data_IF_235800964818
#
_entry.id   IF_235800964818
#
_cell.length_a   1.000
_cell.length_b   1.000
_cell.length_c   1.000
_cell.angle_alpha   90.00
_cell.angle_beta   90.00
_cell.angle_gamma   90.00
#
_symmetry.space_group_name_H-M   'P 1'
#
loop_
_entity.id
_entity.type
_entity.pdbx_description
1 polymer ?
#
# COMPACT_ATOMS: atom_id res chain seq x y z
N UNK A 1 15.81 3.74 39.70
CA UNK A 1 14.55 3.16 40.98
C UNK A 1 13.37 2.83 40.14
N UNK A 2 13.18 1.39 40.13
CA UNK A 2 12.72 0.55 40.30
C UNK A 2 11.38 0.65 41.00
N UNK A 3 10.29 0.72 40.79
CA UNK A 3 8.68 0.83 41.58
C UNK A 3 8.09 -0.41 41.45
N UNK A 4 8.25 -1.63 42.48
CA UNK A 4 7.26 -2.40 42.79
C UNK A 4 5.88 -1.97 42.89
N UNK A 5 5.11 -2.98 42.71
CA UNK A 5 3.22 -3.11 43.52
C UNK A 5 3.31 -4.35 43.32
N UNK A 6 2.54 -4.49 45.23
CA UNK A 6 3.00 -6.07 45.69
C UNK A 6 1.82 -7.15 45.42
N UNK A 7 1.92 -8.32 45.48
CA UNK A 7 0.25 -9.54 45.26
C UNK A 7 0.26 -9.55 46.95
N UNK A 8 -1.00 -9.65 47.01
CA UNK A 8 -1.76 -10.69 47.88
C UNK A 8 -3.05 -10.97 47.62
N UNK A 9 -3.20 -12.27 47.23
CA UNK A 9 -4.28 -13.40 48.30
C UNK A 9 -5.72 -13.09 47.84
N UNK A 10 -6.17 -14.25 47.71
CA UNK A 10 -6.30 -15.70 48.32
C UNK A 10 -7.48 -16.23 47.49
N UNK A 11 -7.58 -17.67 47.13
CA UNK A 11 -8.20 -18.84 47.51
C UNK A 11 -9.12 -18.99 45.92
N UNK A 12 -9.35 -20.49 45.59
CA UNK A 12 -9.03 -21.56 45.47
C UNK A 12 -10.43 -22.35 45.71
N UNK A 13 -11.15 -22.95 44.97
CA UNK A 13 -11.87 -23.98 44.53
C UNK A 13 -11.73 -25.09 43.23
N UNK A 14 -11.14 -25.92 43.95
CA UNK A 14 -11.22 -27.08 43.69
C UNK A 14 -11.85 -27.77 44.23
N UNK A 15 -12.71 -28.75 44.21
CA UNK A 15 -13.47 -30.14 45.30
C UNK A 15 -13.52 -31.19 44.23
N UNK A 16 -13.32 -32.28 44.05
CA UNK A 16 -13.41 -33.17 43.76
C UNK A 16 -14.36 -33.77 44.50
N UNK A 17 -15.44 -34.64 44.27
CA UNK A 17 -16.29 -35.81 44.62
C UNK A 17 -16.38 -36.99 43.96
N UNK A 18 -15.91 -37.79 44.55
CA UNK A 18 -16.00 -39.31 44.62
C UNK A 18 -16.32 -40.07 46.01
N UNK A 19 -17.07 -40.91 45.60
CA UNK A 19 -18.04 -41.82 46.38
C UNK A 19 -19.11 -42.05 46.95
N UNK A 20 -20.41 -42.20 46.71
CA UNK A 20 -20.99 -43.66 47.36
C UNK A 20 -21.60 -44.15 46.29
N UNK A 21 -22.46 -45.12 45.85
CA UNK A 21 -22.10 -46.40 46.95
C UNK A 21 -23.05 -47.30 45.98
N UNK A 22 -22.54 -48.59 46.33
CA UNK A 22 -22.92 -49.74 45.54
C UNK A 22 -24.82 -50.27 46.01
N UNK A 23 -25.58 -50.60 44.66
CA UNK A 23 -26.69 -51.39 44.59
C UNK A 23 -27.10 -52.09 43.39
N UNK A 24 -26.43 -53.81 44.40
CA UNK A 24 -26.71 -54.78 43.58
C UNK A 24 -28.15 -55.04 43.33
N UNK A 25 -29.09 -55.17 42.21
CA UNK A 25 -30.03 -55.48 42.14
C UNK A 25 -30.49 -57.10 41.27
N UNK A 26 -30.63 -58.10 41.87
CA UNK A 26 -30.87 -59.10 41.25
C UNK A 26 -31.79 -59.04 40.38
N UNK A 27 -31.34 -60.09 38.96
CA UNK A 27 -32.10 -60.07 37.93
C UNK A 27 -33.01 -61.10 38.24
N UNK A 28 -34.25 -60.89 37.98
CA UNK A 28 -35.09 -61.34 38.67
C UNK A 28 -35.48 -62.87 37.73
N UNK A 29 -35.51 -64.01 38.31
CA UNK A 29 -35.96 -64.94 37.34
C UNK A 29 -36.53 -65.39 36.53
N UNK A 30 -36.36 -65.41 35.12
CA UNK A 30 -37.74 -65.55 34.16
C UNK A 30 -36.97 -64.44 33.07
N UNK A 31 -36.36 -63.51 32.86
CA UNK A 31 -35.91 -62.88 31.62
C UNK A 31 -34.77 -63.44 30.69
N UNK A 32 -34.94 -63.73 29.41
CA UNK A 32 -34.29 -64.73 28.64
C UNK A 32 -32.98 -63.42 27.77
N UNK A 33 -31.75 -63.80 27.82
CA UNK A 33 -31.00 -63.02 27.44
C UNK A 33 -31.61 -62.16 25.81
N UNK A 34 -31.41 -60.71 25.50
CA UNK A 34 -31.28 -60.24 24.40
C UNK A 34 -30.43 -60.51 22.84
N UNK A 35 -30.77 -60.49 22.25
CA UNK A 35 -30.28 -60.93 21.04
C UNK A 35 -28.86 -60.34 20.85
N UNK A 36 -27.75 -61.23 20.62
CA UNK A 36 -26.51 -60.90 20.29
C UNK A 36 -26.34 -59.50 19.43
N UNK A 37 -25.74 -58.11 20.12
CA UNK A 37 -25.59 -56.98 19.26
C UNK A 37 -25.11 -57.61 18.03
N UNK A 38 -25.25 -56.40 16.96
CA UNK A 38 -24.96 -56.71 15.44
C UNK A 38 -23.35 -56.00 15.52
N UNK A 39 -22.16 -56.92 14.68
CA UNK A 39 -20.80 -56.76 14.89
C UNK A 39 -20.14 -55.95 14.69
N UNK A 40 -19.07 -55.18 14.61
CA UNK A 40 -18.10 -54.74 14.17
C UNK A 40 -18.16 -53.27 14.04
N UNK A 41 -16.98 -52.43 14.05
CA UNK A 41 -16.70 -51.22 14.15
C UNK A 41 -17.63 -50.84 12.46
N UNK A 42 -18.48 -50.03 12.91
CA UNK A 42 -18.63 -49.16 11.48
C UNK A 42 -17.92 -48.29 11.30
N UNK A 43 -17.15 -48.26 10.47
CA UNK A 43 -16.20 -46.84 10.24
C UNK A 43 -17.18 -45.50 10.16
N UNK A 44 -17.40 -44.47 10.73
CA UNK A 44 -17.91 -43.17 10.35
C UNK A 44 -17.97 -42.68 8.79
N UNK A 45 -19.10 -42.88 8.01
CA UNK A 45 -18.51 -42.26 6.77
C UNK A 45 -18.03 -40.85 6.40
N UNK A 46 -16.63 -40.84 5.90
CA UNK A 46 -16.10 -39.48 5.88
C UNK A 46 -17.19 -38.52 5.55
N UNK A 47 -16.96 -37.49 5.81
CA UNK A 47 -17.68 -36.58 5.92
C UNK A 47 -17.71 -35.85 4.42
N UNK A 48 -19.28 -35.97 3.58
CA UNK A 48 -19.29 -35.39 2.78
C UNK A 48 -19.20 -33.70 3.03
N UNK A 49 -18.47 -32.88 2.59
CA UNK A 49 -18.71 -31.63 2.48
C UNK A 49 -19.80 -31.61 1.59
N UNK A 50 -20.41 -30.54 1.91
CA UNK A 50 -21.38 -29.74 0.49
C UNK A 50 -20.69 -29.47 -0.80
N UNK A 51 -20.96 -30.18 -1.94
CA UNK A 51 -20.33 -30.23 -3.32
C UNK A 51 -20.89 -28.77 -3.73
N UNK A 52 -20.18 -27.72 -3.41
CA UNK A 52 -20.11 -26.27 -4.09
C UNK A 52 -20.00 -26.17 -5.37
N UNK A 53 -20.07 -26.25 -6.40
CA UNK A 53 -19.80 -25.94 -7.52
C UNK A 53 -18.92 -25.19 -7.80
N UNK A 54 -17.53 -25.44 -7.95
CA UNK A 54 -17.05 -24.23 -8.06
C UNK A 54 -17.48 -22.81 -9.12
N UNK A 55 -17.44 -22.25 -8.51
CA UNK A 55 -17.62 -20.91 -9.10
C UNK A 55 -16.80 -20.73 -10.20
N UNK A 56 -17.44 -20.31 -12.09
CA UNK A 56 -16.57 -20.05 -12.72
C UNK A 56 -15.49 -19.40 -12.33
N UNK A 57 -14.58 -18.59 -12.64
CA UNK A 57 -13.67 -17.77 -12.83
C UNK A 57 -14.01 -16.45 -13.36
N UNK A 58 -14.52 -16.47 -14.71
CA UNK A 58 -14.91 -15.63 -15.16
C UNK A 58 -15.78 -14.95 -14.79
N UNK A 59 -16.93 -15.15 -14.02
CA UNK A 59 -18.09 -14.67 -13.49
C UNK A 59 -17.91 -14.71 -12.41
N UNK A 60 -17.06 -14.92 -11.49
CA UNK A 60 -16.22 -14.26 -10.16
C UNK A 60 -16.53 -12.94 -10.05
N UNK A 61 -17.68 -12.13 -9.47
CA UNK A 61 -17.87 -10.76 -8.99
C UNK A 61 -16.89 -10.52 -8.03
N UNK A 62 -16.49 -10.90 -6.87
CA UNK A 62 -14.98 -10.83 -6.35
C UNK A 62 -14.20 -12.01 -5.99
N UNK A 63 -12.78 -11.33 -6.22
CA UNK A 63 -11.58 -12.37 -6.51
C UNK A 63 -11.13 -12.42 -4.61
N UNK A 64 -10.82 -13.14 -3.90
CA UNK A 64 -10.49 -13.23 -3.05
C UNK A 64 -8.94 -14.44 -2.92
N UNK A 65 -7.86 -13.99 -3.44
CA UNK A 65 -6.45 -14.38 -3.44
C UNK A 65 -5.60 -14.10 -2.03
N UNK A 66 -5.19 -15.39 -2.35
CA UNK A 66 -3.72 -15.04 -1.27
C UNK A 66 -2.52 -16.11 -1.81
N UNK A 67 -1.08 -15.55 -1.45
CA UNK A 67 -0.64 -16.56 -1.98
C UNK A 67 0.04 -17.57 -0.05
N UNK A 68 0.13 -19.11 -0.12
CA UNK A 68 0.31 -19.50 0.60
C UNK A 68 2.09 -19.66 1.25
N UNK A 69 2.92 -19.68 -0.11
CA UNK A 69 3.94 -20.23 -0.06
C UNK A 69 4.80 -19.76 -1.07
N UNK A 70 5.87 -19.67 -1.15
CA UNK A 70 6.46 -19.45 -2.03
C UNK A 70 8.14 -19.90 -2.09
N UNK A 71 9.21 -20.66 -2.52
CA UNK A 71 10.20 -21.08 -2.22
C UNK A 71 10.90 -21.01 -3.46
N UNK A 72 12.24 -21.69 -3.44
CA UNK A 72 13.24 -21.97 -4.46
C UNK A 72 13.60 -23.59 -5.11
N UNK A 73 13.00 -24.07 -5.85
CA UNK A 73 13.41 -25.67 -6.27
C UNK A 73 14.80 -26.01 -6.59
N UNK A 74 14.64 -27.29 -6.05
CA UNK A 74 16.48 -27.37 -6.80
C UNK A 74 17.10 -26.91 -8.45
N UNK A 75 16.28 -26.87 -9.34
CA UNK A 75 16.70 -25.51 -10.62
C UNK A 75 16.55 -24.09 -10.06
N UNK A 76 16.58 -23.38 -8.93
CA UNK A 76 16.93 -22.05 -8.51
C UNK A 76 15.42 -21.17 -8.97
N UNK A 77 14.21 -22.16 -9.37
CA UNK A 77 12.81 -21.64 -9.97
C UNK A 77 12.29 -21.21 -9.05
N UNK A 78 11.40 -20.21 -8.74
CA UNK A 78 10.61 -20.35 -7.75
C UNK A 78 9.32 -20.53 -8.11
N UNK A 79 8.62 -21.67 -6.73
CA UNK A 79 7.56 -22.22 -6.94
C UNK A 79 6.62 -21.10 -5.81
N UNK A 80 5.60 -21.02 -6.05
CA UNK A 80 4.19 -20.23 -5.78
C UNK A 80 3.31 -21.09 -5.49
N UNK A 81 2.43 -21.83 -4.21
CA UNK A 81 1.11 -21.98 -3.79
C UNK A 81 0.53 -20.91 -3.29
N UNK A 82 -0.56 -20.62 -3.92
CA UNK A 82 -1.57 -19.89 -3.68
C UNK A 82 -2.86 -20.14 -3.81
N UNK A 83 -4.06 -19.69 -3.10
CA UNK A 83 -5.20 -20.06 -3.04
C UNK A 83 -6.27 -19.23 -3.79
N UNK A 84 -7.53 -19.15 -4.18
CA UNK A 84 -8.22 -18.25 -5.19
C UNK A 84 -9.76 -18.77 -4.58
N UNK A 85 -10.69 -18.19 -4.33
CA UNK A 85 -12.11 -17.98 -4.08
C UNK A 85 -12.95 -16.86 -4.64
N UNK A 86 -14.32 -16.92 -4.54
CA UNK A 86 -14.98 -16.01 -5.23
C UNK A 86 -15.32 -15.12 -3.91
N UNK A 87 -16.21 -14.20 -4.08
CA UNK A 87 -16.79 -13.43 -3.04
C UNK A 87 -18.13 -14.26 -1.58
N UNK A 88 -17.79 -15.76 -2.03
CA UNK A 88 -18.78 -16.47 -1.26
C UNK A 88 -17.98 -17.42 -0.44
N UNK A 89 -16.56 -17.54 -1.12
CA UNK A 89 -15.84 -18.41 -0.25
C UNK A 89 -15.77 -19.58 -1.22
N UNK A 90 -16.26 -19.80 -2.09
CA UNK A 90 -16.34 -21.18 -3.34
C UNK A 90 -15.07 -21.03 -3.81
N UNK A 91 -13.96 -22.35 -3.60
CA UNK A 91 -12.95 -22.25 -4.32
C UNK A 91 -13.12 -22.13 -5.94
N UNK A 92 -12.35 -21.32 -7.02
CA UNK A 92 -12.00 -21.53 -7.95
C UNK A 92 -11.33 -22.29 -8.64
N UNK A 93 -12.04 -23.37 -10.05
CA UNK A 93 -10.97 -24.58 -9.73
C UNK A 93 -11.07 -24.22 -11.35
N UNK A 94 -10.78 -23.65 -11.97
CA UNK A 94 -10.93 -23.52 -13.69
C UNK A 94 -10.18 -22.20 -13.97
N UNK A 95 -9.29 -21.75 -13.20
CA UNK A 95 -8.07 -21.16 -13.51
C UNK A 95 -6.97 -21.69 -14.91
N UNK A 96 -6.51 -21.20 -16.02
CA UNK A 96 -5.78 -20.91 -16.67
C UNK A 96 -4.79 -20.51 -16.92
N UNK A 97 -3.05 -20.81 -16.99
CA UNK A 97 -2.23 -20.08 -17.22
C UNK A 97 -2.56 -18.44 -17.95
N UNK A 98 -3.13 -18.72 -18.97
CA UNK A 98 -3.56 -17.40 -19.55
C UNK A 98 -4.18 -16.38 -19.01
N UNK A 99 -4.87 -16.67 -17.66
CA UNK A 99 -5.32 -15.85 -16.71
C UNK A 99 -4.27 -14.92 -16.00
N UNK A 100 -2.70 -15.67 -15.90
CA UNK A 100 -2.09 -14.89 -14.95
C UNK A 100 -0.75 -14.26 -15.03
N UNK A 101 -0.63 -13.42 -13.82
CA UNK A 101 0.91 -12.72 -14.59
C UNK A 101 1.95 -12.95 -13.52
N UNK A 102 2.70 -13.70 -13.23
CA UNK A 102 3.82 -13.51 -12.13
C UNK A 102 4.84 -12.59 -12.09
N UNK A 103 5.25 -11.70 -10.85
CA UNK A 103 6.12 -10.68 -10.56
C UNK A 103 7.12 -11.18 -10.04
N UNK A 104 8.59 -11.17 -9.53
CA UNK A 104 9.30 -11.45 -8.57
C UNK A 104 10.24 -10.78 -8.28
N UNK A 105 10.57 -9.71 -7.54
CA UNK A 105 11.49 -9.13 -6.87
C UNK A 105 12.15 -9.36 -5.48
N UNK A 106 13.37 -8.91 -5.76
CA UNK A 106 14.27 -8.38 -4.43
C UNK A 106 14.23 -7.02 -3.78
N UNK A 107 14.43 -6.89 -1.83
CA UNK A 107 14.80 -5.66 -1.44
C UNK A 107 15.93 -5.89 -1.22
N UNK A 108 16.55 -4.65 -2.15
CA UNK A 108 17.65 -4.10 -2.06
C UNK A 108 17.76 -2.86 -0.74
N UNK A 109 18.77 -2.79 0.34
CA UNK A 109 18.90 -1.92 1.57
C UNK A 109 19.64 -0.80 0.56
N UNK A 110 19.38 0.51 0.79
CA UNK A 110 19.49 1.33 0.84
C UNK A 110 21.06 2.12 1.84
N UNK A 111 21.60 2.36 1.25
CA UNK A 111 22.83 3.11 2.45
C UNK A 111 22.52 4.31 2.86
N UNK A 112 21.73 4.98 2.73
CA UNK A 112 20.76 6.23 3.59
C UNK A 112 20.11 5.66 4.86
N UNK A 113 19.91 3.81 4.87
CA UNK A 113 19.23 4.30 6.24
C UNK A 113 18.79 2.32 5.75
N UNK A 114 18.55 2.12 6.98
CA UNK A 114 17.66 0.63 7.43
C UNK A 114 16.61 0.34 7.58
N UNK A 115 16.03 1.06 7.35
CA UNK A 115 14.20 1.28 7.11
C UNK A 115 13.86 1.36 5.63
N UNK A 116 14.82 1.68 4.85
CA UNK A 116 14.82 2.31 3.29
C UNK A 116 16.00 1.34 2.40
N UNK A 117 15.15 1.29 0.85
CA UNK A 117 15.77 0.24 -0.03
C UNK A 117 14.72 0.82 -1.27
N UNK A 118 15.60 -0.44 -2.39
CA UNK A 118 14.45 -0.28 -3.47
C UNK A 118 14.25 -1.93 -3.93
N UNK A 119 12.85 -1.72 -4.02
CA UNK A 119 12.86 -3.41 -5.06
C UNK A 119 13.72 -3.31 -6.64
N UNK A 120 13.91 -4.34 -7.03
CA UNK A 120 14.56 -5.00 -7.98
C UNK A 120 14.59 -5.82 -8.59
N UNK A 121 13.21 -6.05 -10.01
CA UNK A 121 12.51 -6.78 -10.37
C UNK A 121 13.63 -7.83 -11.06
N UNK A 122 13.70 -9.04 -10.96
CA UNK A 122 14.28 -10.17 -12.07
C UNK A 122 13.89 -10.33 -13.25
N UNK A 123 12.50 -10.12 -13.47
CA UNK A 123 12.39 -9.78 -14.86
C UNK A 123 11.88 -8.55 -15.48
N UNK A 124 12.73 -8.73 -16.85
CA UNK A 124 12.77 -7.32 -17.44
C UNK A 124 12.84 -8.15 -18.81
N UNK A 125 12.32 -6.77 -19.46
CA UNK A 125 12.91 -6.21 -20.83
C UNK A 125 13.64 -5.42 -21.33
N UNK A 126 14.20 -5.37 -22.39
CA UNK A 126 14.42 -4.09 -23.00
C UNK A 126 13.80 -3.62 -23.86
N UNK A 127 13.15 -1.94 -23.51
CA UNK A 127 12.44 -1.33 -24.53
C UNK A 127 13.33 -0.56 -25.17
N UNK A 128 13.12 -0.02 -26.57
CA UNK A 128 13.72 0.50 -27.57
C UNK A 128 13.14 1.54 -28.23
N UNK A 129 13.17 2.76 -27.85
CA UNK A 129 12.86 3.87 -28.30
C UNK A 129 12.76 3.82 -29.47
N UNK A 130 11.03 3.98 -30.08
CA UNK A 130 10.50 4.23 -31.70
C UNK A 130 9.46 5.22 -31.70
N UNK A 131 8.85 5.68 -30.61
CA UNK A 131 8.55 7.15 -30.83
C UNK A 131 8.98 7.31 -30.17
N UNK A 132 7.92 9.11 -29.43
CA UNK A 132 8.64 9.99 -28.68
C UNK A 132 10.32 10.67 -29.06
N UNK A 133 10.72 11.45 -27.77
CA UNK A 133 11.97 12.09 -27.63
C UNK A 133 13.13 11.50 -26.82
N UNK A 134 13.00 10.13 -26.63
CA UNK A 134 14.09 9.05 -26.49
C UNK A 134 14.69 8.83 -27.03
N UNK A 135 16.20 8.15 -26.79
CA UNK A 135 17.01 8.00 -27.72
C UNK A 135 17.65 6.47 -27.33
N UNK A 136 17.88 5.86 -26.07
CA UNK A 136 18.64 5.16 -25.70
C UNK A 136 17.56 3.74 -25.28
N UNK A 137 17.77 2.29 -25.96
CA UNK A 137 17.16 1.44 -25.04
C UNK A 137 17.20 1.75 -23.62
N UNK A 138 16.44 0.96 -22.80
CA UNK A 138 15.96 1.21 -21.78
C UNK A 138 15.68 -0.22 -21.02
N UNK A 139 15.99 -0.69 -19.68
CA UNK A 139 15.44 -1.69 -18.55
C UNK A 139 13.94 -1.18 -18.14
N UNK A 140 13.25 -1.98 -18.87
CA UNK A 140 11.91 -2.34 -17.90
C UNK A 140 11.15 -3.42 -17.01
N UNK A 141 11.21 -3.27 -15.78
CA UNK A 141 10.40 -4.70 -15.29
C UNK A 141 9.49 -5.38 -15.63
N UNK A 142 9.17 -6.37 -16.01
CA UNK A 142 7.87 -7.09 -16.23
C UNK A 142 7.29 -8.32 -15.51
N UNK A 143 6.44 -8.95 -15.91
CA UNK A 143 5.67 -9.96 -15.89
C UNK A 143 6.10 -11.13 -16.52
N UNK A 144 6.05 -12.45 -16.31
CA UNK A 144 6.10 -13.57 -16.36
C UNK A 144 4.51 -14.24 -16.35
N UNK A 145 4.63 -15.04 -17.60
CA UNK A 145 3.47 -16.08 -18.05
C UNK A 145 3.93 -17.36 -18.77
N UNK A 146 5.16 -17.86 -18.54
CA UNK A 146 5.91 -19.01 -19.49
C UNK A 146 6.11 -19.94 -18.57
N UNK A 147 5.61 -20.17 -16.88
CA UNK A 147 6.26 -21.02 -16.35
C UNK A 147 5.01 -22.37 -16.64
N UNK A 148 5.19 -22.76 -15.10
CA UNK A 148 3.92 -24.55 -15.37
C UNK A 148 3.09 -23.98 -14.16
N UNK A 149 1.83 -24.01 -14.28
CA UNK A 149 0.16 -23.99 -13.72
C UNK A 149 0.28 -25.14 -13.24
N UNK A 150 0.34 -25.74 -12.00
CA UNK A 150 -0.48 -27.27 -11.70
C UNK A 150 -2.17 -26.35 -10.63
N UNK A 151 -3.30 -27.39 -11.31
CA UNK A 151 -4.37 -27.10 -10.59
C UNK A 151 -4.37 -28.20 -9.45
N UNK A 152 -4.47 -27.99 -8.00
CA UNK A 152 -4.49 -28.71 -6.99
C UNK A 152 -6.06 -29.81 -6.64
N UNK A 153 -6.96 -28.79 -7.57
CA UNK A 153 -8.56 -28.96 -7.48
C UNK A 153 -9.13 -28.85 -6.50
N UNK A 154 -8.67 -28.42 -5.85
CA UNK A 154 -9.64 -27.30 -4.18
C UNK A 154 -9.19 -25.93 -4.17
N UNK A 155 -8.96 -25.11 -5.28
CA UNK A 155 -9.03 -23.98 -5.39
C UNK A 155 -7.57 -23.32 -4.94
N UNK A 156 -6.53 -24.37 -4.85
CA UNK A 156 -5.82 -24.00 -4.76
C UNK A 156 -4.70 -24.76 -5.81
N UNK A 157 -3.33 -23.59 -6.12
CA UNK A 157 -2.37 -23.76 -7.09
C UNK A 157 -1.28 -23.77 -7.45
N UNK A 158 0.17 -24.47 -7.40
CA UNK A 158 0.75 -24.27 -7.67
C UNK A 158 1.64 -23.82 -9.14
N UNK A 159 2.51 -22.89 -8.90
CA UNK A 159 2.74 -22.15 -10.28
C UNK A 159 4.52 -22.29 -10.04
N UNK A 160 5.49 -22.83 -11.00
CA UNK A 160 6.64 -23.19 -11.41
C UNK A 160 7.21 -21.95 -12.40
N UNK A 161 7.92 -21.09 -12.05
CA UNK A 161 8.80 -20.20 -12.59
C UNK A 161 9.34 -20.34 -14.02
N UNK A 162 9.26 -20.01 -14.80
CA UNK A 162 10.09 -20.37 -16.20
C UNK A 162 11.28 -20.10 -15.76
N UNK A 163 11.86 -18.60 -15.13
CA UNK A 163 12.65 -17.82 -14.92
C UNK A 163 13.09 -18.66 -13.61
N UNK A 164 14.78 -18.61 -13.89
CA UNK A 164 15.86 -19.45 -12.84
C UNK A 164 16.50 -17.63 -11.97
N UNK A 165 16.57 -17.44 -10.96
CA UNK A 165 16.95 -16.46 -10.09
C UNK A 165 18.57 -16.04 -10.23
N UNK A 166 19.48 -17.46 -11.09
CA UNK A 166 20.64 -17.22 -10.75
C UNK A 166 21.39 -17.53 -11.95
N UNK A 167 19.99 -17.43 -13.25
CA UNK A 167 20.94 -17.85 -14.69
C UNK A 167 19.87 -16.90 -15.55
N UNK A 168 19.88 -15.33 -15.51
CA UNK A 168 18.98 -14.18 -16.18
C UNK A 168 19.81 -14.50 -17.01
N UNK A 169 18.92 -13.75 -18.42
CA UNK A 169 19.33 -13.76 -19.51
C UNK A 169 20.71 -12.54 -19.60
N UNK A 170 21.44 -13.21 -20.58
CA UNK A 170 22.64 -11.97 -20.64
C UNK A 170 22.88 -10.99 -21.04
N UNK A 171 21.72 -10.79 -22.22
CA UNK A 171 21.29 -9.48 -22.69
C UNK A 171 20.65 -8.30 -21.88
N UNK A 172 19.49 -8.52 -20.49
CA UNK A 172 19.50 -8.29 -19.53
C UNK A 172 20.26 -8.00 -18.79
N UNK A 173 21.66 -8.57 -17.87
CA UNK A 173 22.29 -8.30 -17.37
C UNK A 173 23.02 -7.03 -17.96
N UNK A 174 23.78 -7.33 -19.33
CA UNK A 174 24.45 -6.53 -19.77
C UNK A 174 23.81 -5.07 -19.79
N UNK A 175 22.59 -4.74 -20.20
CA UNK A 175 21.49 -3.68 -20.12
C UNK A 175 21.70 -3.27 -18.58
N UNK A 176 21.27 -3.79 -17.79
CA UNK A 176 21.27 -3.27 -16.24
C UNK A 176 22.83 -3.06 -15.99
N UNK A 177 23.86 -3.69 -16.56
CA UNK A 177 25.15 -3.35 -16.13
C UNK A 177 25.79 -1.76 -16.74
N UNK A 178 25.23 -1.56 -17.73
CA UNK A 178 25.06 0.02 -18.24
C UNK A 178 23.82 1.06 -18.27
N UNK A 179 23.28 0.29 -16.86
CA UNK A 179 22.56 1.58 -16.12
C UNK A 179 22.49 1.21 -14.28
N UNK A 180 23.97 0.12 -14.04
CA UNK A 180 23.94 0.71 -12.95
C UNK A 180 23.44 -0.59 -11.91
N UNK A 181 22.51 -1.38 -12.24
CA UNK A 181 21.37 -1.96 -12.01
C UNK A 181 22.31 -3.34 -11.41
N UNK A 182 22.14 -4.03 -10.32
CA UNK A 182 22.25 -5.03 -9.59
C UNK A 182 20.88 -6.39 -9.92
N UNK A 183 21.13 -6.83 -11.07
CA UNK A 183 20.18 -7.95 -10.61
C UNK A 183 20.90 -9.51 -10.16
N UNK A 184 21.43 -9.57 -9.47
CA UNK A 184 21.98 -10.84 -9.14
C UNK A 184 21.20 -11.40 -7.52
N UNK A 185 21.11 -12.31 -7.75
CA UNK A 185 20.48 -13.00 -6.89
C UNK A 185 21.23 -12.92 -5.51
N UNK A 186 20.51 -12.52 -4.20
CA UNK A 186 20.86 -13.14 -2.93
C UNK A 186 20.06 -13.44 -1.99
N UNK A 187 20.51 -14.39 -1.86
CA UNK A 187 19.36 -15.70 -0.84
C UNK A 187 18.89 -15.01 0.42
N UNK A 188 19.72 -14.02 0.96
CA UNK A 188 19.46 -13.47 2.58
C UNK A 188 18.86 -11.90 2.61
N UNK A 189 17.92 -11.56 1.38
CA UNK A 189 17.47 -10.21 1.34
C UNK A 189 15.65 -10.90 1.04
N UNK A 190 15.20 -9.75 1.31
CA UNK A 190 13.80 -10.00 0.83
C UNK A 190 13.33 -9.79 -0.47
N UNK A 191 12.47 -11.08 -0.27
CA UNK A 191 11.66 -11.40 -2.05
C UNK A 191 10.83 -11.05 -1.76
N UNK A 192 10.38 -10.39 -3.04
CA UNK A 192 8.47 -10.33 -3.37
C UNK A 192 8.26 -11.00 -4.66
N UNK A 193 7.08 -12.07 -4.07
CA UNK A 193 6.62 -12.26 -5.50
C UNK A 193 4.96 -11.67 -5.41
N UNK A 194 3.98 -11.54 -6.74
CA UNK A 194 2.69 -11.03 -6.72
C UNK A 194 2.57 -11.72 -7.78
N UNK A 195 1.01 -11.50 -8.09
CA UNK A 195 -0.04 -12.34 -8.90
C UNK A 195 -0.49 -11.12 -9.72
N UNK A 196 -1.15 -11.11 -10.68
CA UNK A 196 -2.29 -10.28 -11.64
C UNK A 196 -2.77 -11.45 -12.17
N UNK A 197 -4.48 -11.28 -11.82
CA UNK A 197 -5.19 -11.71 -12.57
C UNK A 197 -5.89 -11.19 -14.15
N UNK A 198 -6.50 -11.58 -14.84
CA UNK A 198 -7.00 -11.82 -16.02
C UNK A 198 -8.10 -12.27 -16.42
N UNK A 199 -8.94 -11.26 -16.88
CA UNK A 199 -10.28 -12.36 -17.54
C UNK A 199 -11.35 -12.49 -16.79
N UNK A 200 -11.12 -12.40 -15.17
CA UNK A 200 -12.63 -12.61 -14.50
C UNK A 200 -13.01 -10.55 -14.15
N UNK A 201 -13.94 -10.67 -13.59
CA UNK A 201 -15.14 -9.77 -13.46
C UNK A 201 -14.47 -8.26 -12.28
N UNK A 202 -13.95 -8.89 -11.03
CA UNK A 202 -12.73 -8.50 -10.56
C UNK A 202 -11.80 -9.29 -10.56
N UNK A 203 -10.21 -7.94 -10.02
CA UNK A 203 -9.45 -8.30 -10.00
C UNK A 203 -8.28 -8.51 -8.51
N UNK A 204 -7.28 -8.88 -8.16
CA UNK A 204 -7.13 -8.81 -6.64
C UNK A 204 -5.42 -9.08 -7.19
N UNK A 205 -4.27 -8.31 -6.14
CA UNK A 205 -3.10 -8.48 -6.68
C UNK A 205 -1.85 -8.79 -5.35
N UNK A 206 -2.18 -10.17 -4.96
CA UNK A 206 -1.65 -10.83 -3.75
C UNK A 206 -0.46 -10.56 -3.93
N UNK A 207 0.35 -10.59 -2.98
CA UNK A 207 1.47 -10.77 -2.71
C UNK A 207 2.22 -11.67 -1.52
N UNK A 208 3.61 -12.11 -1.46
CA UNK A 208 4.34 -12.92 -0.72
C UNK A 208 5.85 -12.29 -0.60
N UNK A 209 6.30 -11.80 0.83
CA UNK A 209 7.59 -11.80 1.37
C UNK A 209 8.14 -12.74 1.97
N UNK A 210 9.48 -13.40 1.64
CA UNK A 210 10.12 -14.06 2.18
C UNK A 210 11.81 -13.64 2.38
N UNK A 211 12.73 -14.00 2.92
CA UNK A 211 13.99 -14.15 2.82
C UNK A 211 14.47 -15.85 2.69
N UNK A 212 14.59 -15.93 0.89
CA UNK A 212 15.06 -17.79 0.66
C UNK A 212 16.27 -18.09 1.56
N UNK A 213 17.15 -17.44 2.63
CA UNK A 213 18.29 -18.52 2.85
C UNK A 213 17.64 -18.73 4.28
N UNK A 214 16.10 -18.55 5.06
CA UNK A 214 15.85 -18.48 6.20
C UNK A 214 14.33 -19.59 6.09
N UNK A 215 14.16 -18.59 4.88
CA UNK A 215 12.35 -19.18 5.07
C UNK A 215 11.46 -18.00 6.05
N UNK A 216 12.33 -17.02 6.51
CA UNK A 216 11.78 -15.93 6.94
C UNK A 216 10.62 -15.22 6.67
N UNK A 217 9.29 -14.59 7.16
CA UNK A 217 8.47 -14.22 5.99
C UNK A 217 7.87 -13.09 7.56
N UNK A 218 8.58 -12.95 8.29
CA UNK A 218 8.44 -12.19 9.74
C UNK A 218 9.47 -11.55 10.34
N UNK A 219 9.75 -10.38 10.94
CA UNK A 219 11.02 -9.87 11.50
C UNK A 219 12.00 -9.96 9.95
N UNK A 220 11.42 -9.56 8.68
CA UNK A 220 12.49 -9.16 7.63
C UNK A 220 12.28 -7.59 7.16
N UNK A 221 13.34 -7.28 6.59
CA UNK A 221 13.21 -5.85 5.82
C UNK A 221 12.25 -6.09 5.19
N UNK A 222 11.26 -4.91 4.80
CA UNK A 222 10.21 -4.39 4.61
C UNK A 222 10.07 -3.03 3.79
N UNK A 223 9.77 -3.02 2.59
CA UNK A 223 9.53 -1.56 2.21
C UNK A 223 7.77 -1.04 2.17
N UNK A 224 6.77 -0.83 3.01
CA UNK A 224 5.60 -0.60 3.23
C UNK A 224 5.33 0.95 3.38
N UNK A 225 5.92 1.39 2.05
CA UNK A 225 5.93 3.29 2.68
C UNK A 225 4.55 3.71 2.58
N UNK A 226 3.72 3.19 1.20
CA UNK A 226 2.44 3.74 1.24
C UNK A 226 1.12 2.96 0.94
N UNK A 227 0.13 3.06 1.10
CA UNK A 227 -1.48 1.86 1.81
C UNK A 227 -2.04 2.33 0.58
N UNK A 228 -2.62 1.41 -0.47
CA UNK A 228 -3.10 1.37 -1.34
C UNK A 228 -4.75 1.81 -1.28
N UNK A 229 -4.92 2.15 0.17
CA UNK A 229 -6.22 2.45 0.78
C UNK A 229 -6.19 4.14 0.92
N UNK A 230 -4.87 4.62 0.90
CA UNK A 230 -4.48 6.01 0.89
C UNK A 230 -4.78 6.86 -0.66
N UNK A 231 -4.32 5.79 -1.48
CA UNK A 231 -4.94 6.48 -2.99
C UNK A 231 -6.06 6.52 -3.51
N UNK A 232 -6.95 5.13 -2.94
CA UNK A 232 -8.05 5.56 -3.22
C UNK A 232 -9.46 6.23 -2.01
N UNK A 233 -8.89 7.79 -1.69
CA UNK A 233 -9.23 8.58 -0.82
C UNK A 233 -9.79 9.81 -2.63
N UNK A 234 -8.93 9.43 -3.60
CA UNK A 234 -9.06 9.90 -4.64
C UNK A 234 -9.52 8.99 -5.77
N UNK A 235 -8.88 8.27 -5.66
CA UNK A 235 -9.51 7.47 -7.13
C UNK A 235 -10.53 6.24 -5.99
N UNK A 236 -11.33 5.84 -7.49
CA UNK A 236 -12.27 4.79 -7.15
C UNK A 236 -12.87 3.80 -7.85
N UNK A 237 -11.89 2.24 -7.56
CA UNK A 237 -10.88 2.21 -6.89
C UNK A 237 -9.47 3.03 -8.20
N UNK A 238 -8.43 3.00 -7.30
CA UNK A 238 -7.18 2.89 -8.46
C UNK A 238 -6.74 2.03 -8.98
N UNK A 239 -7.18 1.71 -10.50
CA UNK A 239 -7.64 0.75 -11.42
C UNK A 239 -6.63 1.39 -12.99
N UNK A 240 -5.34 0.44 -12.77
CA UNK A 240 -4.48 0.88 -14.60
C UNK A 240 -4.09 -0.58 -15.04
N UNK A 241 -3.36 -0.09 -15.95
CA UNK A 241 -2.97 -1.33 -17.30
C UNK A 241 -4.40 -2.02 -17.67
N UNK A 242 -5.40 -1.53 -17.80
CA UNK A 242 -6.35 -2.62 -18.12
C UNK A 242 -7.37 -2.42 -17.23
N UNK A 243 -6.87 -2.07 -15.93
CA UNK A 243 -7.78 -2.29 -14.65
C UNK A 243 -7.62 -3.15 -13.43
N UNK A 244 -6.57 -3.98 -14.07
CA UNK A 244 -6.38 -5.67 -13.31
C UNK A 244 -5.39 -5.35 -12.42
N UNK A 245 -4.66 -4.17 -11.73
CA UNK A 245 -3.85 -3.54 -11.50
C UNK A 245 -3.76 -2.23 -10.46
N UNK A 246 -4.00 -2.73 -9.06
CA UNK A 246 -4.80 -1.79 -7.89
C UNK A 246 -4.09 -2.20 -7.04
N UNK A 247 -3.01 -3.15 -6.59
CA UNK A 247 -2.42 -2.66 -5.49
C UNK A 247 -1.06 -2.35 -5.27
N UNK A 248 -0.94 -1.48 -4.17
CA UNK A 248 0.68 -0.74 -4.46
C UNK A 248 1.78 -2.12 -3.86
N UNK A 249 1.63 -2.82 -3.15
CA UNK A 249 2.63 -4.14 -3.25
C UNK A 249 3.03 -4.46 -4.76
N UNK A 250 1.89 -5.10 -5.53
CA UNK A 250 2.10 -5.06 -6.82
C UNK A 250 2.30 -4.39 -7.66
N UNK A 251 2.30 -2.92 -7.43
CA UNK A 251 2.68 -2.05 -8.34
C UNK A 251 4.31 -1.78 -8.34
N UNK A 252 5.35 -1.34 -6.69
CA UNK A 252 6.51 -1.63 -6.36
C UNK A 252 7.45 -2.65 -7.46
N UNK A 253 6.94 -4.16 -7.70
CA UNK A 253 7.81 -5.02 -8.11
C UNK A 253 7.85 -4.50 -9.79
N UNK A 254 6.97 -3.59 -10.24
CA UNK A 254 7.56 -2.88 -11.98
C UNK A 254 7.86 -1.68 -11.80
N UNK A 255 7.24 -0.63 -11.25
CA UNK A 255 7.72 0.53 -10.85
C UNK A 255 8.64 0.62 -10.04
N UNK A 256 10.34 0.22 -10.02
CA UNK A 256 11.01 0.14 -9.56
C UNK A 256 11.85 0.46 -10.22
N UNK A 257 13.40 0.77 -8.78
CA UNK A 257 14.64 1.37 -9.31
C UNK A 257 15.29 0.97 -11.12
N UNK A 258 15.54 2.28 -11.64
CA UNK A 258 15.99 1.56 -13.33
C UNK A 258 14.85 1.21 -14.38
N UNK A 259 13.81 1.13 -14.17
CA UNK A 259 12.92 0.95 -15.00
C UNK A 259 12.09 1.96 -15.34
N UNK A 260 12.55 2.11 -16.58
CA UNK A 260 12.48 3.60 -17.28
C UNK A 260 11.65 3.61 -18.78
N UNK A 261 10.77 4.63 -19.24
CA UNK A 261 10.07 4.65 -20.88
C UNK A 261 11.30 5.03 -21.66
N UNK A 262 11.76 4.45 -22.73
CA UNK A 262 12.41 3.84 -23.25
C UNK A 262 12.45 5.23 -24.33
N UNK A 263 10.63 5.26 -24.65
CA UNK A 263 10.01 6.21 -25.59
C UNK A 263 10.04 7.84 -25.08
N UNK A 264 10.14 8.32 -23.98
CA UNK A 264 10.13 9.25 -22.97
C UNK A 264 11.19 9.46 -22.67
N UNK A 265 12.17 8.81 -22.22
CA UNK A 265 13.39 8.80 -21.02
C UNK A 265 12.99 9.40 -19.66
N UNK A 266 11.60 8.99 -19.06
CA UNK A 266 11.15 8.87 -18.16
C UNK A 266 11.50 7.93 -17.55
N UNK A 267 11.66 8.28 -16.12
CA UNK A 267 11.60 6.74 -15.33
C UNK A 267 9.95 6.79 -14.77
N UNK A 268 9.98 5.18 -14.74
CA UNK A 268 8.99 5.19 -14.57
C UNK A 268 8.95 4.04 -13.04
N UNK A 269 9.80 4.23 -11.87
CA UNK A 269 10.27 4.35 -10.95
C UNK A 269 9.10 4.68 -9.84
N UNK A 270 8.45 4.29 -9.14
CA UNK A 270 7.20 4.49 -8.45
C UNK A 270 7.21 5.70 -7.22
N UNK A 271 8.57 6.16 -6.50
CA UNK A 271 8.73 6.81 -6.12
C UNK A 271 9.18 8.27 -7.14
N UNK A 272 9.36 7.99 -8.23
CA UNK A 272 9.30 8.90 -8.73
C UNK A 272 8.06 9.51 -10.00
N UNK A 273 7.58 8.63 -10.29
CA UNK A 273 6.44 8.79 -11.51
C UNK A 273 5.46 9.13 -10.52
N UNK A 274 5.13 8.93 -9.89
CA UNK A 274 3.93 9.38 -8.89
C UNK A 274 3.83 10.32 -8.45
N UNK A 275 5.08 10.84 -8.19
CA UNK A 275 5.15 12.49 -7.66
C UNK A 275 4.82 13.28 -8.98
N UNK A 276 5.57 12.67 -10.14
CA UNK A 276 5.84 13.69 -11.12
C UNK A 276 4.34 13.65 -11.99
N UNK A 277 3.81 12.71 -12.15
CA UNK A 277 1.92 12.39 -12.60
C UNK A 277 1.36 13.88 -11.48
N UNK A 278 1.46 13.47 -10.03
CA UNK A 278 0.55 14.50 -9.16
C UNK A 278 1.34 16.01 -8.70
N UNK A 279 2.40 15.82 -9.47
CA UNK A 279 2.89 17.41 -9.38
C UNK A 279 2.05 18.21 -10.91
N UNK A 280 1.88 17.21 -11.93
CA UNK A 280 1.26 17.42 -13.31
C UNK A 280 1.67 19.04 -13.46
N UNK A 281 0.87 19.58 -13.87
CA UNK A 281 0.39 21.30 -14.71
C UNK A 281 1.42 22.22 -13.36
N UNK A 282 2.27 22.10 -12.51
CA UNK A 282 2.76 22.46 -11.10
C UNK A 282 4.25 22.07 -11.04
N UNK A 283 4.70 21.25 -12.23
CA UNK A 283 6.02 21.04 -12.51
C UNK A 283 7.19 22.03 -12.94
N UNK A 284 7.96 22.68 -12.33
CA UNK A 284 8.42 23.57 -12.99
C UNK A 284 8.85 23.32 -14.39
N UNK A 285 9.22 22.34 -15.09
CA UNK A 285 9.74 21.71 -16.27
C UNK A 285 8.03 21.82 -17.24
N UNK A 286 7.31 21.95 -16.66
CA UNK A 286 5.94 22.06 -17.56
C UNK A 286 5.65 23.33 -17.59
N UNK A 287 5.54 24.09 -16.31
CA UNK A 287 5.43 25.87 -16.07
C UNK A 287 6.68 26.31 -17.01
N UNK A 288 7.38 26.10 -17.48
CA UNK A 288 8.80 26.30 -18.56
C UNK A 288 8.35 26.17 -19.90
N UNK A 289 7.21 24.98 -20.03
CA UNK A 289 6.71 25.18 -21.51
C UNK A 289 7.09 23.64 -21.85
N UNK A 290 7.59 22.75 -21.20
CA UNK A 290 8.08 21.55 -20.97
C UNK A 290 6.64 20.18 -21.31
N UNK A 291 6.85 19.02 -21.38
CA UNK A 291 6.10 18.31 -20.87
C UNK A 291 6.23 16.89 -20.49
N UNK A 292 5.85 16.03 -19.58
CA UNK A 292 5.71 15.21 -18.88
C UNK A 292 4.71 13.99 -19.67
N UNK A 293 5.37 13.31 -20.14
CA UNK A 293 4.53 12.13 -20.80
C UNK A 293 5.28 10.82 -20.47
N UNK A 294 4.72 9.80 -20.83
CA UNK A 294 4.49 8.26 -20.74
C UNK A 294 4.62 7.74 -21.71
N UNK A 295 5.09 6.64 -22.78
CA UNK A 295 4.24 6.01 -23.77
C UNK A 295 4.26 4.67 -23.01
N UNK A 296 3.04 4.02 -23.15
CA UNK A 296 2.09 3.31 -22.40
C UNK A 296 1.82 1.79 -23.63
N UNK A 297 0.93 1.54 -23.36
CA UNK A 297 0.62 0.35 -24.00
C UNK A 297 0.08 0.87 -25.33
N UNK A 298 1.02 0.29 -26.22
CA UNK A 298 1.09 -0.15 -27.87
C UNK A 298 1.55 1.68 -27.90
N UNK A 299 2.72 1.71 -27.17
CA UNK A 299 3.31 3.13 -28.26
C UNK A 299 2.46 4.09 -27.35
N UNK A 300 1.16 4.70 -27.22
CA UNK A 300 0.24 5.23 -26.69
C UNK A 300 0.91 6.32 -25.66
N UNK A 301 0.58 7.62 -26.11
CA UNK A 301 1.39 8.56 -25.39
C UNK A 301 0.36 9.07 -24.46
N UNK A 302 0.58 9.19 -23.03
CA UNK A 302 0.32 9.53 -22.12
C UNK A 302 0.86 10.81 -21.52
N UNK A 303 -0.31 11.66 -21.70
CA UNK A 303 0.71 13.25 -21.33
C UNK A 303 0.25 14.06 -19.78
N UNK A 304 0.59 14.28 -18.76
CA UNK A 304 0.41 14.23 -17.58
C UNK A 304 1.00 16.11 -17.07
N UNK A 305 0.86 16.48 -17.78
CA UNK A 305 1.39 18.04 -18.12
C UNK A 305 -0.04 18.94 -17.78
N UNK A 306 -1.23 18.18 -18.08
CA UNK A 306 -2.34 19.39 -17.93
C UNK A 306 -3.31 18.57 -15.89
N UNK A 307 -2.58 17.80 -15.55
CA UNK A 307 -3.28 17.33 -14.29
C UNK A 307 -3.03 18.32 -13.29
N UNK A 308 -4.34 18.19 -13.11
CA UNK A 308 -4.33 19.20 -11.20
C UNK A 308 -4.54 18.25 -10.10
N UNK A 309 -3.50 18.46 -9.21
CA UNK A 309 -3.73 17.87 -8.14
C UNK A 309 -4.66 18.40 -7.10
N UNK A 310 -5.94 17.89 -6.97
CA UNK A 310 -7.10 18.88 -6.17
C UNK A 310 -6.63 19.55 -4.68
N UNK A 311 -5.74 19.20 -4.54
CA UNK A 311 -5.37 20.05 -2.89
C UNK A 311 -3.69 20.19 -2.66
N UNK A 312 -3.41 20.49 -1.78
CA UNK A 312 -1.89 21.31 -1.74
C UNK A 312 -0.94 20.44 -1.64
N UNK A 313 -0.09 19.87 -2.56
CA UNK A 313 0.56 18.66 -3.26
C UNK A 313 1.90 18.51 -1.86
N UNK A 314 1.74 19.26 -0.73
CA UNK A 314 2.69 19.25 0.23
C UNK A 314 1.88 18.47 1.01
N UNK A 315 0.71 17.97 1.46
CA UNK A 315 0.08 17.05 2.31
C UNK A 315 0.22 15.97 1.71
N UNK A 316 1.39 15.40 2.02
CA UNK A 316 2.98 14.64 2.28
C UNK A 316 1.73 13.11 2.40
N UNK A 317 0.75 13.11 3.63
CA UNK A 317 0.17 12.32 4.70
C UNK A 317 -0.97 12.01 3.78
N UNK A 318 -1.57 12.81 3.17
CA UNK A 318 -2.69 11.75 1.76
C UNK A 318 -2.00 10.58 1.55
N UNK A 319 -0.33 10.43 0.96
CA UNK A 319 0.37 9.26 0.44
C UNK A 319 0.59 8.81 1.85
N UNK A 320 1.59 9.33 2.39
CA UNK A 320 2.79 8.62 3.27
C UNK A 320 1.91 9.07 5.02
N UNK A 321 1.85 8.03 5.30
CA UNK A 321 1.48 7.97 7.12
C UNK A 321 2.52 7.20 8.13
N UNK A 322 3.40 7.28 8.48
CA UNK A 322 3.70 6.46 9.48
C UNK A 322 3.14 7.00 10.95
N UNK A 323 4.14 6.09 11.94
CA UNK A 323 3.65 6.87 13.73
C UNK A 323 4.29 7.77 13.97
N UNK A 324 4.99 8.72 13.23
CA UNK A 324 5.59 10.02 13.58
C UNK A 324 5.03 11.22 12.84
N UNK A 325 4.53 10.91 11.48
CA UNK A 325 3.93 11.84 10.66
C UNK A 325 2.41 11.64 10.49
N UNK A 326 1.57 10.88 10.93
CA UNK A 326 0.40 10.21 11.02
C UNK A 326 -0.18 10.18 11.91
N UNK A 327 0.45 9.49 12.83
CA UNK A 327 0.14 9.02 14.31
C UNK A 327 -0.96 9.94 15.30
N UNK A 328 -1.53 11.01 15.32
CA UNK A 328 -2.44 12.01 15.64
C UNK A 328 -3.67 11.67 14.79
N UNK A 329 -3.97 10.67 13.70
CA UNK A 329 -5.23 11.27 12.51
C UNK A 329 -5.34 9.73 12.35
N UNK A 330 -6.90 9.41 12.92
CA UNK A 330 -7.65 8.40 12.58
C UNK A 330 -8.24 8.02 11.04
N UNK A 331 -7.77 9.15 10.47
CA UNK A 331 -8.99 9.59 9.20
C UNK A 331 -7.31 8.72 8.41
N UNK A 332 -6.17 8.07 8.52
CA UNK A 332 -5.08 8.07 7.73
C UNK A 332 -4.32 6.56 8.25
N UNK A 333 -4.03 5.79 7.19
CA UNK A 333 -3.81 4.49 7.22
C UNK A 333 -2.35 4.04 7.42
N UNK A 334 -2.18 4.11 8.69
CA UNK A 334 -0.14 3.86 8.69
C UNK A 334 0.33 2.85 8.29
N UNK A 335 1.55 3.10 7.84
CA UNK A 335 2.25 1.76 7.38
C UNK A 335 3.76 2.00 8.08
N UNK A 336 4.21 1.29 8.27
CA UNK A 336 5.91 0.93 8.94
C UNK A 336 6.29 1.99 8.55
N UNK A 337 6.61 1.60 6.86
CA UNK A 337 7.65 2.72 6.61
C UNK A 337 7.35 3.96 6.10
N UNK A 338 5.57 4.88 6.50
CA UNK A 338 5.54 5.49 6.28
C UNK A 338 6.07 6.96 6.68
N UNK A 339 7.29 6.72 7.65
CA UNK A 339 7.86 7.94 7.89
C UNK A 339 9.01 7.99 6.97
N UNK A 340 9.02 7.37 5.76
CA UNK A 340 10.24 7.95 5.35
C UNK A 340 10.01 8.89 4.26
N UNK A 341 9.19 9.42 3.74
CA UNK A 341 9.26 10.64 3.04
C UNK A 341 9.96 11.99 3.80
N UNK A 342 10.08 12.04 5.03
CA UNK A 342 10.66 12.51 5.97
C UNK A 342 11.92 13.07 6.46
N UNK A 343 12.13 11.18 6.72
CA UNK A 343 13.32 10.78 6.88
C UNK A 343 14.48 10.85 6.01
N UNK A 344 14.19 10.17 4.83
CA UNK A 344 15.28 9.89 3.81
C UNK A 344 15.09 10.46 2.62
N UNK A 345 16.01 11.81 2.36
CA UNK A 345 16.07 12.27 0.78
C UNK A 345 16.53 11.91 0.10
N UNK A 346 16.18 12.04 -1.29
CA UNK A 346 17.34 11.65 -2.40
C UNK A 346 17.19 12.38 -3.53
N UNK A 347 18.05 12.71 -4.88
CA UNK A 347 18.03 13.37 -5.84
C UNK A 347 16.52 13.12 -6.43
N UNK A 348 16.44 11.94 -6.84
CA UNK A 348 15.74 11.12 -7.62
C UNK A 348 14.15 11.48 -7.27
N UNK A 349 13.66 11.27 -5.69
CA UNK A 349 12.63 11.64 -5.59
C UNK A 349 12.60 13.27 -5.00
N UNK A 350 13.80 13.89 -4.63
CA UNK A 350 13.13 15.45 -4.75
C UNK A 350 12.79 16.09 -5.89
N UNK A 351 13.78 16.12 -6.84
CA UNK A 351 14.17 16.11 -8.31
C UNK A 351 12.58 15.77 -9.43
N UNK A 352 11.80 14.49 -8.63
CA UNK A 352 10.94 14.60 -9.04
C UNK A 352 9.45 15.67 -8.80
N UNK A 353 9.63 16.39 -7.82
CA UNK A 353 8.88 17.80 -8.30
C UNK A 353 9.48 18.78 -8.31
N UNK A 354 10.77 18.64 -7.38
CA UNK A 354 11.52 20.03 -7.80
C UNK A 354 12.58 19.99 -9.05
N UNK A 355 11.99 19.67 -10.22
CA UNK A 355 12.50 18.94 -11.07
C UNK A 355 13.67 20.29 -12.77
N UNK A 356 13.82 21.37 -11.86
CA UNK A 356 14.73 22.65 -11.96
C UNK A 356 15.95 22.49 -11.19
N UNK A 357 15.85 21.96 -10.21
CA UNK A 357 17.32 21.91 -9.09
C UNK A 357 17.94 21.10 -10.30
N UNK A 358 19.45 21.06 -10.36
CA UNK A 358 20.66 20.90 -10.78
C UNK A 358 21.50 21.22 -9.23
N UNK A 359 21.63 19.36 -8.92
CA UNK A 359 22.16 18.86 -7.99
C UNK A 359 23.89 18.82 -7.95
N UNK A 360 24.67 18.97 -9.27
CA UNK A 360 25.79 19.71 -9.06
C UNK A 360 26.00 21.01 -8.63
N UNK A 361 25.27 22.06 -9.14
CA UNK A 361 25.07 23.35 -8.61
C UNK A 361 24.83 23.33 -6.92
N UNK A 362 24.09 22.58 -6.31
CA UNK A 362 23.48 22.27 -5.27
C UNK A 362 24.72 22.63 -4.80
N UNK A 363 23.80 23.12 -2.82
CA UNK A 363 24.82 23.63 -1.77
C UNK A 363 25.86 22.56 -2.06
N UNK A 364 27.14 22.88 -1.95
CA UNK A 364 28.47 22.32 -1.71
C UNK A 364 28.49 21.01 -2.70
N UNK A 365 27.79 20.88 -3.55
CA UNK A 365 27.86 19.76 -4.75
C UNK A 365 27.30 18.89 -4.16
N UNK A 366 25.65 17.85 -4.94
CA UNK A 366 25.67 16.64 -4.25
C UNK A 366 25.65 15.47 -5.25
N UNK A 367 27.10 14.82 -5.21
CA UNK A 367 27.71 14.01 -6.23
C UNK A 367 26.76 12.74 -6.19
N UNK A 368 25.81 12.53 -4.90
CA UNK A 368 25.12 11.20 -4.51
C UNK A 368 24.14 11.61 -3.26
N UNK A 369 23.26 11.16 -2.70
CA UNK A 369 22.37 11.19 -1.89
C UNK A 369 22.78 10.95 -0.57
N UNK A 370 24.16 11.00 0.21
CA UNK A 370 24.61 10.37 1.29
C UNK A 370 24.63 12.00 2.08
N UNK A 371 24.55 12.65 1.22
CA UNK A 371 24.68 14.28 1.87
C UNK A 371 23.93 14.98 2.27
N UNK A 372 22.72 14.44 1.37
CA UNK A 372 21.41 15.71 1.47
C UNK A 372 20.71 15.41 3.50
N UNK A 373 21.07 14.52 4.14
CA UNK A 373 20.73 13.94 5.32
C UNK A 373 21.06 15.51 6.03
N UNK A 374 22.63 16.05 5.80
CA UNK A 374 22.71 16.69 6.52
C UNK A 374 22.40 18.33 6.51
N UNK A 375 21.26 18.33 5.62
CA UNK A 375 20.32 19.94 5.95
C UNK A 375 18.76 19.40 5.96
N UNK A 376 18.71 18.10 5.25
CA UNK A 376 17.11 17.52 5.12
C UNK A 376 16.68 16.70 5.99
N UNK A 377 17.51 16.21 7.10
CA UNK A 377 16.74 15.17 8.08
C UNK A 377 15.69 15.57 9.13
N UNK A 378 14.93 14.96 9.78
CA UNK A 378 14.00 15.93 10.22
C UNK A 378 14.56 16.61 11.84
N UNK A 379 16.00 16.55 12.13
CA UNK A 379 16.05 17.56 13.30
C UNK A 379 16.44 18.93 12.51
N UNK A 380 16.75 19.14 11.53
CA UNK A 380 17.28 20.16 10.34
C UNK A 380 16.68 21.36 10.68
N UNK A 381 17.40 22.76 10.18
CA UNK A 381 16.51 23.60 9.67
C UNK A 381 15.67 23.63 8.40
N UNK A 382 16.63 23.03 7.36
CA UNK A 382 15.52 22.86 6.42
C UNK A 382 15.27 20.92 5.93
N UNK A 383 14.97 20.38 7.25
CA UNK A 383 14.48 19.17 7.21
C UNK A 383 13.47 19.40 6.21
N UNK A 384 13.05 18.24 5.78
CA UNK A 384 12.10 18.10 4.44
C UNK A 384 10.43 17.75 5.25
N UNK A 385 9.88 17.48 6.56
CA UNK A 385 8.92 18.05 7.14
C UNK A 385 8.49 18.99 7.18
N UNK A 386 9.44 19.75 8.05
CA UNK A 386 9.92 21.23 8.48
C UNK A 386 9.58 22.53 6.80
N UNK A 387 9.76 21.83 5.97
CA UNK A 387 10.01 22.48 4.87
C UNK A 387 8.61 22.49 4.38
N UNK A 388 7.83 21.04 3.94
CA UNK A 388 6.73 20.92 3.98
C UNK A 388 5.44 21.34 4.48
N UNK A 389 5.62 22.04 5.74
CA UNK A 389 4.60 22.42 6.77
C UNK A 389 3.38 23.09 5.92
N UNK A 390 2.22 22.95 5.96
CA UNK A 390 1.19 23.23 5.69
C UNK A 390 0.44 24.63 6.93
N UNK A 391 1.38 25.73 6.91
CA UNK A 391 1.27 26.65 8.23
C UNK A 391 -0.05 27.15 8.07
N UNK A 392 -0.64 27.42 7.14
CA UNK A 392 -2.27 28.33 6.38
C UNK A 392 -3.08 26.72 7.78
N UNK A 393 -3.00 25.69 7.44
CA UNK A 393 -4.16 24.75 7.90
C UNK A 393 -3.53 24.64 9.63
N UNK A 394 -2.46 24.18 9.68
CA UNK A 394 -1.98 24.23 10.99
C UNK A 394 -2.42 25.69 11.71
N UNK A 395 -2.42 26.71 11.19
CA UNK A 395 -2.90 27.91 11.47
C UNK A 395 -4.37 27.87 11.95
N UNK A 396 -5.32 27.42 11.46
CA UNK A 396 -6.47 26.97 11.00
C UNK A 396 -6.76 26.24 12.20
N UNK A 397 -6.29 25.20 12.94
CA UNK A 397 -6.34 24.47 14.11
C UNK A 397 -6.18 25.59 15.45
N UNK A 398 -6.33 26.44 15.37
CA UNK A 398 -6.32 27.45 16.59
C UNK A 398 -7.77 27.93 16.63
N UNK A 399 -8.78 27.90 15.83
CA UNK A 399 -9.69 28.46 15.41
C UNK A 399 -10.94 27.66 15.81
N UNK A 400 -12.21 27.61 16.93
CA UNK A 400 -13.53 26.87 16.27
C UNK A 400 -14.13 28.26 16.36
N UNK A 401 -15.11 28.09 15.81
CA UNK A 401 -16.57 29.41 15.73
C UNK A 401 -17.42 28.57 15.98
N UNK A 402 -18.45 28.90 16.83
CA UNK A 402 -19.86 28.22 17.38
C UNK A 402 -20.85 29.31 17.07
N UNK A 403 -22.01 29.38 16.13
CA UNK A 403 -23.26 30.36 16.78
C UNK A 403 -23.85 29.75 18.14
N UNK A 404 -23.83 30.61 18.52
CA UNK A 404 -24.92 30.84 19.89
C UNK A 404 -26.40 30.98 20.03
N UNK A 405 -26.81 32.18 18.97
CA UNK A 405 -27.60 32.58 18.92
C UNK A 405 -28.29 33.35 17.34
N UNK A 406 -29.40 32.99 17.24
CA UNK A 406 -29.95 34.03 15.87
C UNK A 406 -31.33 34.17 15.86
N UNK A 407 -31.60 35.62 16.08
CA UNK A 407 -32.68 35.97 16.61
C UNK A 407 -33.20 37.12 15.26
N UNK A 408 -34.53 37.36 15.62
CA UNK A 408 -34.54 38.81 14.40
C UNK A 408 -34.79 38.47 12.72
N UNK A 409 -35.48 37.73 12.43
CA UNK A 409 -35.46 36.25 10.81
C UNK A 409 -36.55 36.64 10.48
N UNK A 410 -37.80 37.40 10.99
CA UNK A 410 -38.69 37.86 10.12
C UNK A 410 -38.86 38.41 8.91
N UNK A 411 -39.68 38.50 7.67
CA UNK A 411 -39.37 39.37 6.64
C UNK A 411 -39.35 40.99 7.34
N UNK A 412 -38.38 41.82 6.77
CA UNK A 412 -38.21 43.39 7.56
C UNK A 412 -37.47 42.94 8.56
N UNK A 413 -37.21 42.65 9.63
CA UNK A 413 -36.51 42.38 10.60
C UNK A 413 -34.77 42.52 9.95
N UNK A 414 -34.01 43.19 11.09
CA UNK A 414 -32.31 43.23 11.46
C UNK A 414 -32.14 41.58 11.86
N UNK A 415 -31.37 40.53 11.67
CA UNK A 415 -31.04 40.04 11.91
C UNK A 415 -29.66 39.89 13.03
N UNK A 416 -29.78 39.29 13.86
CA UNK A 416 -29.27 39.08 15.45
C UNK A 416 -28.66 37.85 14.89
N UNK A 417 -27.06 37.68 15.63
CA UNK A 417 -26.40 36.60 15.27
C UNK A 417 -25.43 36.62 16.36
N UNK A 418 -25.51 36.17 17.61
CA UNK A 418 -25.23 35.57 19.03
C UNK A 418 -23.59 34.79 18.70
N UNK A 419 -22.18 34.57 18.43
CA UNK A 419 -21.55 33.77 18.47
C UNK A 419 -20.26 33.93 19.27
N UNK A 420 -19.22 32.56 19.04
CA UNK A 420 -18.37 32.61 19.92
C UNK A 420 -17.21 32.44 18.95
N UNK A 421 -15.93 32.77 18.79
CA UNK A 421 -14.63 32.10 18.35
C UNK A 421 -13.47 31.24 19.49
N UNK A 422 -13.32 30.56 19.90
CA UNK A 422 -12.19 29.73 20.61
C UNK A 422 -11.24 29.12 20.15
N UNK A 423 -10.03 29.50 20.68
CA UNK A 423 -8.87 28.44 20.56
C UNK A 423 -8.87 27.07 20.86
N UNK A 424 -9.21 26.04 20.60
CA UNK A 424 -9.21 24.54 21.07
C UNK A 424 -7.72 23.98 21.10
N UNK A 425 -6.48 24.70 21.02
CA UNK A 425 -5.10 24.23 21.23
C UNK A 425 -4.61 24.94 23.21
N UNK A 426 -5.32 26.07 22.93
CA UNK A 426 -5.15 26.69 24.37
C UNK A 426 -6.39 26.54 25.13
N UNK A 427 -7.72 26.43 24.96
CA UNK A 427 -8.90 26.23 25.65
C UNK A 427 -9.34 28.09 25.79
N UNK A 428 -8.88 28.82 25.23
CA UNK A 428 -9.31 29.88 25.51
C UNK A 428 -10.26 30.52 24.35
N UNK A 429 -11.31 31.62 24.47
CA UNK A 429 -12.08 31.87 23.99
C UNK A 429 -11.19 33.15 23.21
N UNK A 430 -11.87 33.88 22.10
CA UNK A 430 -10.73 35.39 21.13
C UNK A 430 -11.66 36.39 21.86
N UNK A 431 -11.07 37.28 22.14
CA UNK A 431 -11.49 38.63 22.79
C UNK A 431 -11.76 39.03 21.02
N UNK A 432 -12.63 39.02 19.60
CA UNK A 432 -12.82 39.31 18.69
C UNK A 432 -12.49 41.04 18.44
N UNK A 433 -12.77 41.45 19.04
CA UNK A 433 -12.49 43.03 19.10
C UNK A 433 -11.07 43.92 19.07
N UNK A 434 -10.45 43.08 19.98
CA UNK A 434 -9.37 43.17 20.85
C UNK A 434 -8.03 42.16 20.29
N UNK A 435 -8.16 41.21 19.55
CA UNK A 435 -7.50 40.06 19.77
C UNK A 435 -6.23 40.29 18.13
N UNK A 436 -5.24 40.43 17.99
CA UNK A 436 -4.52 41.11 16.92
C UNK A 436 -4.81 40.57 15.97
N UNK A 437 -5.81 39.13 16.09
CA UNK A 437 -5.62 38.23 15.61
C UNK A 437 -6.68 38.48 14.60
N UNK A 438 -7.77 39.51 15.60
CA UNK A 438 -9.38 39.75 14.04
C UNK A 438 -9.55 41.49 14.16
N UNK A 439 -8.04 42.21 14.56
CA UNK A 439 -7.95 43.53 14.13
C UNK A 439 -6.82 43.78 13.59
N UNK A 440 -5.84 42.61 13.27
CA UNK A 440 -4.42 43.45 12.15
C UNK A 440 -4.73 43.56 10.80
N UNK A 441 -4.13 44.12 10.19
CA UNK A 441 -4.07 44.24 8.96
C UNK A 441 -4.40 43.23 7.82
N UNK A 442 -5.73 43.14 7.52
CA UNK A 442 -5.99 42.25 6.46
C UNK A 442 -6.93 41.01 7.01
N UNK A 443 -6.92 41.17 8.34
CA UNK A 443 -7.85 40.29 9.20
C UNK A 443 -9.61 41.04 8.25
N UNK A 444 -10.19 39.78 8.54
CA UNK A 444 -11.45 39.87 8.29
C UNK A 444 -13.02 38.96 8.66
N UNK A 445 -13.85 39.54 9.67
CA UNK A 445 -14.74 38.66 9.87
C UNK A 445 -16.17 38.83 9.62
N UNK A 446 -16.68 37.43 8.66
CA UNK A 446 -18.21 37.89 8.11
C UNK A 446 -18.51 36.78 8.59
N UNK A 447 -20.20 37.25 9.02
CA UNK A 447 -20.92 36.59 9.01
C UNK A 447 -22.19 36.16 7.96
N UNK A 448 -22.20 35.00 7.47
CA UNK A 448 -23.22 34.62 6.36
C UNK A 448 -24.57 34.14 6.75
N UNK A 449 -25.89 34.71 6.56
CA UNK A 449 -26.90 33.91 6.43
C UNK A 449 -27.41 33.71 5.25
N UNK A 450 -28.26 31.99 5.33
CA UNK A 450 -28.70 31.57 4.34
C UNK A 450 -30.49 31.76 4.75
N UNK A 451 -31.16 31.28 3.92
CA UNK A 451 -32.35 30.72 3.76
C UNK A 451 -32.89 29.84 3.11
N UNK A 452 -34.13 29.15 3.39
CA UNK A 452 -34.82 27.48 2.35
C UNK A 452 -34.91 28.58 0.50
N UNK A 453 -34.18 27.44 0.04
CA UNK A 453 -34.70 27.91 -1.35
C UNK A 453 -35.60 26.62 -1.97
N UNK A 454 -36.30 26.53 -3.31
CA UNK A 454 -36.82 26.30 -3.68
C UNK A 454 -36.16 25.16 -4.73
N UNK A 455 -34.64 25.43 -5.22
CA UNK A 455 -33.98 25.28 -6.45
C UNK A 455 -34.03 23.79 -6.05
N UNK A 456 -33.87 23.15 -5.29
CA UNK A 456 -33.93 21.73 -5.49
C UNK A 456 -35.11 21.16 -4.53
N UNK A 457 -36.07 20.96 -4.72
CA UNK A 457 -37.13 20.54 -4.84
C UNK A 457 -37.71 19.87 -6.23
#
# INVERSE_FOLDING_TARGET
>A
MLRLIPSCCLAALLTALVACGGGGGNSASGVNPGPPPPGGPVDPPTPEFPNTNPAPYADAEALFAFINSAELNAEEQPVVTFQLTDGDNVPITDLALENLRFVIAKLQPSPLGNLTGNWQSYINRIERPGVGPGNAAKLQATAESGGELHNNGNGSYTYTFATRLTDLPADMLAQAAEEGLDLSYDPTLTHRVAIQFDGSRDTANPHYDWVPASGATQGIFSMDIAATASCNRCHDPLAIHGGNRREMAYCVTCHNAGSTDANSGNSVDMKVMIHKIHRGAALPSVEAGGEYAIYGFRDSKHDYSKLHYPQDIRNCVNCHAGTATGGDRDNLVLTPQGDNWAEYASAAVCGSCHDDVDFGTHKGGQPDDSRCGQCHAPDKKYGIFNSHRLLVDEARNAFHAEILSVDNTLPGDQPVVGFRISNPLTGDAYEILNDPVFTGSGASLRVGMAWNTVDYT
#
